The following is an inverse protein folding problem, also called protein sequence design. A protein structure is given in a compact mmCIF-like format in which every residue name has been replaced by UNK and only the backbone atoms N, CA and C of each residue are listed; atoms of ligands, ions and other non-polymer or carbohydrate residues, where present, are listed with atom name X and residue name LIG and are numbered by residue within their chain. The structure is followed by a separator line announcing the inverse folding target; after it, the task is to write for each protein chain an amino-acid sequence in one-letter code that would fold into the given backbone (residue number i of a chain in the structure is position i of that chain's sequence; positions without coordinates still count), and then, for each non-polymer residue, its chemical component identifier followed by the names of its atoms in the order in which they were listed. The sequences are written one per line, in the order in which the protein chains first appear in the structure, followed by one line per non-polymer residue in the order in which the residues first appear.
data_IF_859316886594
#
_entry.id   IF_859316886594
#
_cell.length_a   1.000
_cell.length_b   1.000
_cell.length_c   1.000
_cell.angle_alpha   90.00
_cell.angle_beta   90.00
_cell.angle_gamma   90.00
#
_symmetry.space_group_name_H-M   'P 1'
#
loop_
_entity.id
_entity.type
_entity.pdbx_description
1 polymer ?
#
# COMPACT_ATOMS: atom_id res chain seq x y z
N UNK A 1 4.24 8.73 -2.85
CA UNK A 1 3.17 8.64 -3.40
C UNK A 1 4.35 7.20 -4.23
N UNK A 2 3.67 5.97 -3.27
CA UNK A 2 3.61 4.71 -3.34
C UNK A 2 3.94 4.22 -4.63
N UNK A 3 5.49 3.59 -4.98
CA UNK A 3 5.55 3.36 -6.34
C UNK A 3 5.68 1.92 -6.20
N UNK A 4 5.20 1.02 -7.51
CA UNK A 4 5.21 -0.59 -7.70
C UNK A 4 6.72 -0.97 -7.04
N UNK A 5 7.80 -0.36 -7.28
CA UNK A 5 8.89 -1.23 -7.28
C UNK A 5 9.00 -1.12 -5.41
N UNK A 6 8.54 -0.11 -5.00
CA UNK A 6 9.54 -0.23 -3.65
C UNK A 6 8.19 -0.82 -2.78
N UNK A 7 6.82 -0.99 -2.95
CA UNK A 7 5.59 -1.88 -2.94
C UNK A 7 6.18 -3.06 -2.94
N UNK A 8 6.20 -3.87 -4.14
CA UNK A 8 7.25 -4.89 -4.30
C UNK A 8 8.77 -5.39 -3.44
N UNK A 9 9.52 -4.28 -3.12
CA UNK A 9 10.67 -5.07 -2.61
C UNK A 9 9.64 -5.04 -0.94
N UNK A 10 8.71 -4.63 -0.61
CA UNK A 10 8.17 -4.38 0.81
C UNK A 10 7.62 -6.11 0.68
N UNK A 11 6.83 -6.41 0.14
CA UNK A 11 6.54 -7.61 -0.20
C UNK A 11 7.96 -9.08 -0.57
N UNK A 12 8.71 -8.39 -1.40
CA UNK A 12 9.95 -9.17 -1.35
C UNK A 12 10.95 -9.45 -0.02
N UNK A 13 10.87 -8.56 0.85
CA UNK A 13 11.29 -8.90 2.41
C UNK A 13 10.04 -9.22 3.32
N UNK A 14 9.40 -9.73 3.05
CA UNK A 14 8.23 -9.94 3.65
C UNK A 14 7.75 -8.73 4.75
N UNK A 15 7.78 -7.90 4.59
CA UNK A 15 7.21 -7.16 5.40
C UNK A 15 4.96 -7.28 5.25
N UNK A 16 4.98 -7.11 3.87
CA UNK A 16 3.60 -7.37 3.44
C UNK A 16 3.41 -9.13 3.36
N UNK A 17 2.38 -9.63 4.45
CA UNK A 17 2.98 -11.03 4.41
C UNK A 17 0.93 -11.68 4.24
N UNK A 18 0.29 -10.62 3.71
CA UNK A 18 -1.44 -10.92 3.47
C UNK A 18 -1.89 -10.98 2.39
N UNK A 19 -2.86 -11.46 2.03
CA UNK A 19 -3.42 -10.98 0.77
C UNK A 19 -4.26 -9.74 0.63
N UNK A 20 -3.98 -9.00 2.29
CA UNK A 20 -4.85 -7.92 2.25
C UNK A 20 -3.54 -6.59 3.03
N UNK A 21 -3.30 -5.55 2.25
CA UNK A 21 -2.44 -4.63 3.22
C UNK A 21 -3.77 -3.21 3.21
N UNK A 22 -3.29 -2.52 4.79
CA UNK A 22 -3.73 -1.16 4.77
C UNK A 22 -3.17 -0.33 4.26
N UNK A 23 -3.52 0.41 3.34
CA UNK A 23 -2.81 2.02 2.61
C UNK A 23 -3.54 3.20 3.27
N UNK A 24 -2.45 4.15 3.30
CA UNK A 24 -2.61 5.75 3.12
C UNK A 24 -3.35 6.31 1.63
N UNK A 25 -4.67 6.43 1.55
CA UNK A 25 -5.07 7.32 0.63
C UNK A 25 -4.73 8.69 0.70
N UNK A 26 -4.67 9.54 -0.89
CA UNK A 26 -4.04 10.96 -0.38
C UNK A 26 -5.23 11.44 -1.59
N UNK A 27 -6.37 12.14 -1.78
CA UNK A 27 -6.76 12.59 -3.33
C UNK A 27 -7.17 11.39 -3.90
N UNK A 28 -7.73 10.46 -3.21
CA UNK A 28 -8.08 9.11 -3.75
C UNK A 28 -6.88 8.51 -4.67
N UNK A 29 -5.94 8.54 -4.13
CA UNK A 29 -4.64 7.88 -5.22
C UNK A 29 -3.59 7.30 -3.91
N UNK A 30 -2.94 5.98 -4.14
CA UNK A 30 -2.41 5.16 -3.24
C UNK A 30 -1.08 5.90 -2.66
N UNK A 31 -1.11 6.99 -1.77
CA UNK A 31 0.09 7.37 -1.21
C UNK A 31 1.05 6.79 -0.58
N UNK A 32 0.76 5.83 0.25
CA UNK A 32 1.71 4.85 0.99
C UNK A 32 1.20 3.55 1.30
N UNK A 33 1.55 2.70 2.65
CA UNK A 33 1.19 1.35 3.08
C UNK A 33 1.43 1.77 4.27
N UNK A 34 0.86 0.89 5.49
CA UNK A 34 0.97 0.68 6.68
C UNK A 34 1.19 -0.42 7.18
N UNK A 35 2.77 -0.73 8.03
CA UNK A 35 2.91 -1.94 8.61
C UNK A 35 2.49 -1.85 9.99
N UNK A 36 2.33 -3.54 10.74
CA UNK A 36 2.07 -3.39 12.07
C UNK A 36 2.96 -2.97 13.02
N UNK A 37 2.04 -1.94 13.23
CA UNK A 37 2.99 -1.69 14.60
C UNK A 37 3.47 0.08 14.37
N UNK A 38 3.45 0.46 13.19
CA UNK A 38 3.48 1.69 12.39
C UNK A 38 2.36 2.79 13.25
N UNK A 39 2.60 3.91 13.80
CA UNK A 39 1.55 5.22 13.85
C UNK A 39 0.94 6.08 12.68
N UNK A 40 -0.14 5.65 12.15
CA UNK A 40 -1.30 6.63 11.38
C UNK A 40 -1.48 8.22 12.14
N UNK A 41 -1.27 8.80 11.07
CA UNK A 41 -1.56 10.42 11.81
C UNK A 41 -3.39 10.20 11.70
N UNK A 42 -3.94 10.62 12.71
CA UNK A 42 -5.67 10.71 12.52
C UNK A 42 -6.44 11.60 11.17
N UNK A 43 -5.57 12.37 10.77
CA UNK A 43 -5.96 13.14 9.56
C UNK A 43 -5.61 12.06 7.89
N UNK A 44 -5.12 10.94 8.22
CA UNK A 44 -5.15 10.20 7.13
C UNK A 44 -6.06 8.89 6.66
N UNK A 45 -6.59 9.07 5.70
CA UNK A 45 -7.61 8.07 5.02
C UNK A 45 -6.82 7.05 4.60
N UNK A 46 -7.00 6.00 5.79
CA UNK A 46 -7.15 4.72 5.77
C UNK A 46 -8.23 3.65 4.65
N UNK A 47 -7.42 2.85 4.07
CA UNK A 47 -8.31 1.80 3.23
C UNK A 47 -7.38 0.72 3.37
N UNK A 48 -8.00 -0.63 3.76
CA UNK A 48 -7.43 -1.79 3.43
C UNK A 48 -8.11 -2.40 2.54
N UNK A 49 -6.76 -2.86 1.12
CA UNK A 49 -6.81 -3.03 -0.26
C UNK A 49 -6.52 -4.38 -0.75
N UNK A 50 -6.86 -5.00 -1.44
CA UNK A 50 -6.15 -6.31 -1.67
C UNK A 50 -4.68 -5.81 -2.42
N UNK A 51 -3.56 -6.66 -2.23
CA UNK A 51 -2.43 -6.82 -2.47
C UNK A 51 -2.62 -6.76 -3.98
N UNK A 52 -3.11 -8.10 -4.64
CA UNK A 52 -3.32 -7.82 -5.84
C UNK A 52 -3.84 -6.40 -6.83
N UNK A 53 -4.97 -5.79 -5.94
CA UNK A 53 -5.62 -4.41 -6.51
C UNK A 53 -4.48 -3.21 -6.38
N UNK A 54 -3.72 -3.12 -5.26
CA UNK A 54 -3.17 -2.51 -5.16
C UNK A 54 -1.56 -2.30 -6.64
N UNK A 55 -1.38 -3.46 -6.78
CA UNK A 55 -0.64 -3.70 -7.82
C UNK A 55 -0.28 -3.63 -9.04
N UNK A 56 -2.11 -3.59 -9.91
CA UNK A 56 -2.55 -3.35 -10.66
C UNK A 56 -2.89 -2.14 -10.64
N UNK A 57 -2.72 -0.80 -9.63
CA UNK A 57 -3.13 0.07 -9.65
C UNK A 57 -1.71 1.07 -9.47
N UNK A 58 -0.74 0.64 -9.39
CA UNK A 58 0.77 0.59 -9.14
C UNK A 58 1.45 0.74 -10.57
N UNK A 59 1.25 -0.72 -10.88
CA UNK A 59 2.05 -1.05 -12.63
C UNK A 59 1.38 -0.43 -13.40
N UNK A 60 -0.04 0.26 -13.51
CA UNK A 60 -0.27 0.24 -14.75
C UNK A 60 -0.81 -0.52 -15.95
N UNK A 61 -2.04 -0.92 -16.39
CA UNK A 61 -2.73 -1.60 -17.38
C UNK A 61 -1.34 -0.99 -18.14
N UNK A 62 -0.34 -1.86 -18.66
CA UNK A 62 0.78 -2.19 -19.69
C UNK A 62 -0.50 -2.30 -20.64
#
# INVERSE_FOLDING_TARGET
MLTYDEFKEAMDKGFIKGDTVQIVLKNGKIHDYVLDGERVEPHEILSLEKVSDIIKELGGDN
#
